data_IF_816668860364
#
_entry.id   IF_816668860364
#
_cell.length_a   1.000
_cell.length_b   1.000
_cell.length_c   1.000
_cell.angle_alpha   90.00
_cell.angle_beta   90.00
_cell.angle_gamma   90.00
#
_symmetry.space_group_name_H-M   'P 1'
#
loop_
_entity.id
_entity.type
_entity.pdbx_description
1 polymer ?
#
# COMPACT_ATOMS: atom_id res chain seq x y z
N UNK A 1 -35.71 -11.59 6.45
CA UNK A 1 -35.57 -11.41 7.67
C UNK A 1 -34.04 -11.27 7.93
N UNK A 2 -32.83 -10.64 7.43
CA UNK A 2 -31.56 -10.63 7.66
C UNK A 2 -31.47 -11.21 9.22
N UNK A 3 -30.95 -12.64 9.06
CA UNK A 3 -30.06 -12.91 11.00
C UNK A 3 -29.18 -12.01 10.98
N UNK A 4 -29.43 -11.39 11.76
CA UNK A 4 -28.10 -10.58 12.77
C UNK A 4 -27.49 -11.54 13.36
N UNK A 5 -26.25 -12.07 12.72
CA UNK A 5 -26.11 -13.30 13.33
C UNK A 5 -24.60 -12.55 14.18
N UNK A 6 -24.41 -12.50 15.25
CA UNK A 6 -23.77 -11.93 16.30
C UNK A 6 -22.33 -12.53 15.71
N UNK A 7 -21.47 -11.71 14.87
CA UNK A 7 -19.99 -11.51 15.04
C UNK A 7 -19.32 -11.50 15.78
N UNK A 8 -18.37 -12.61 16.21
CA UNK A 8 -17.91 -12.45 17.78
C UNK A 8 -16.46 -11.04 17.32
N UNK A 9 -16.11 -10.35 18.36
CA UNK A 9 -15.72 -9.44 18.02
C UNK A 9 -13.81 -10.23 17.54
N UNK A 10 -13.86 -10.87 18.04
CA UNK A 10 -12.45 -12.01 18.13
C UNK A 10 -12.43 -12.50 16.22
N UNK A 11 -13.74 -12.83 15.91
CA UNK A 11 -13.79 -12.70 14.25
C UNK A 11 -13.78 -11.37 13.41
N UNK A 12 -14.06 -10.31 14.03
CA UNK A 12 -14.34 -9.20 13.14
C UNK A 12 -12.84 -8.48 13.25
N UNK A 13 -11.75 -8.37 14.46
CA UNK A 13 -10.58 -8.49 14.75
C UNK A 13 -9.77 -8.88 13.89
N UNK A 14 -10.08 -10.44 13.50
CA UNK A 14 -8.93 -11.14 12.73
C UNK A 14 -9.24 -11.31 11.56
N UNK A 15 -10.21 -10.39 10.94
CA UNK A 15 -10.46 -10.01 9.45
C UNK A 15 -9.36 -8.60 9.39
N UNK A 16 -9.47 -7.39 9.92
CA UNK A 16 -9.19 -6.36 10.09
C UNK A 16 -7.22 -6.57 10.27
N UNK A 17 -6.87 -7.55 10.84
CA UNK A 17 -5.78 -8.08 10.96
C UNK A 17 -5.18 -8.64 9.61
N UNK A 18 -6.13 -9.10 8.96
CA UNK A 18 -5.87 -10.21 7.49
C UNK A 18 -5.88 -9.01 6.62
N UNK A 19 -7.04 -7.99 7.03
CA UNK A 19 -7.10 -6.83 5.76
C UNK A 19 -5.58 -5.86 5.46
N UNK A 20 -5.05 -5.71 6.76
CA UNK A 20 -4.45 -4.72 7.13
C UNK A 20 -2.86 -5.21 6.66
N UNK A 21 -2.61 -6.56 6.84
CA UNK A 21 -1.87 -7.37 6.34
C UNK A 21 -1.75 -6.72 4.67
N UNK A 22 -2.72 -7.21 3.90
CA UNK A 22 -3.07 -7.10 2.39
C UNK A 22 -2.44 -5.94 2.48
N UNK A 23 -3.34 -5.06 2.81
CA UNK A 23 -2.64 -3.43 2.67
C UNK A 23 -1.63 -2.74 2.81
N UNK A 24 -0.76 -3.39 4.00
CA UNK A 24 0.81 -3.34 4.10
C UNK A 24 1.21 -4.04 2.64
N UNK A 25 1.22 -5.31 2.59
CA UNK A 25 1.65 -5.79 1.02
C UNK A 25 1.95 -4.69 0.50
N UNK A 26 0.17 -4.95 0.06
CA UNK A 26 -0.20 -4.22 -1.38
C UNK A 26 1.31 -2.75 -1.23
N UNK A 27 0.88 -1.90 0.01
CA UNK A 27 1.84 -0.66 -0.34
C UNK A 27 3.03 -0.64 0.08
N UNK A 28 3.82 -1.48 -0.03
CA UNK A 28 5.13 -2.06 0.40
C UNK A 28 5.67 -2.56 -0.79
N UNK A 29 4.57 -3.09 -2.18
CA UNK A 29 4.80 -3.20 -3.64
C UNK A 29 5.06 -2.20 -4.32
N UNK A 30 3.56 -1.48 -4.17
CA UNK A 30 3.61 0.04 -4.61
C UNK A 30 5.49 0.99 -4.19
N UNK A 31 5.32 1.00 -3.27
CA UNK A 31 6.64 1.47 -2.71
C UNK A 31 8.10 1.28 -3.57
N UNK A 32 7.78 -0.12 -3.20
CA UNK A 32 9.09 -0.99 -4.57
C UNK A 32 9.36 -0.80 -6.04
N UNK A 33 7.91 -0.79 -6.70
CA UNK A 33 7.98 -0.21 -8.05
C UNK A 33 8.09 1.37 -7.91
N UNK A 34 7.65 1.63 -7.53
CA UNK A 34 7.50 3.21 -7.09
C UNK A 34 9.24 3.38 -7.50
N UNK A 35 9.85 2.88 -6.22
CA UNK A 35 11.26 3.15 -6.51
C UNK A 35 12.36 2.81 -7.30
N UNK A 36 12.00 1.13 -8.05
CA UNK A 36 12.43 0.77 -9.32
C UNK A 36 12.25 2.04 -10.45
N UNK A 37 10.89 2.31 -10.22
CA UNK A 37 10.67 3.26 -11.23
C UNK A 37 10.98 4.72 -11.81
N UNK A 38 11.52 4.94 -10.54
CA UNK A 38 12.27 6.15 -10.19
C UNK A 38 13.61 5.93 -11.13
N UNK A 39 14.38 5.10 -10.24
CA UNK A 39 15.78 4.49 -11.52
C UNK A 39 15.78 4.44 -12.94
N UNK A 40 14.83 3.97 -13.20
CA UNK A 40 14.51 3.69 -14.68
C UNK A 40 14.11 5.11 -14.94
N UNK A 41 13.43 5.91 -15.17
CA UNK A 41 13.00 7.42 -15.31
C UNK A 41 14.31 8.03 -15.74
N UNK A 42 15.20 7.78 -14.61
CA UNK A 42 16.50 8.66 -14.82
C UNK A 42 17.15 7.79 -15.76
N UNK A 43 17.23 6.88 -16.08
CA UNK A 43 18.22 6.07 -17.18
C UNK A 43 16.93 6.42 -18.66
N UNK A 44 15.97 6.71 -18.42
CA UNK A 44 15.35 6.55 -19.73
C UNK A 44 15.16 8.23 -19.76
N UNK A 45 15.05 9.10 -18.90
CA UNK A 45 15.60 10.66 -19.43
C UNK A 45 16.87 11.11 -19.88
N UNK A 46 17.90 10.41 -19.33
CA UNK A 46 19.33 10.42 -20.52
C UNK A 46 19.50 9.74 -21.94
N UNK A 47 18.82 8.42 -21.94
CA UNK A 47 19.31 7.97 -23.09
C UNK A 47 17.81 8.45 -24.23
N UNK A 48 16.94 8.94 -23.49
CA UNK A 48 15.58 9.25 -24.50
C UNK A 48 15.36 10.85 -24.20
N UNK A 49 16.46 11.66 -23.93
CA UNK A 49 16.26 13.21 -23.67
C UNK A 49 14.81 13.59 -23.27
N UNK A 50 14.65 12.50 -21.97
CA UNK A 50 13.52 12.53 -21.13
C UNK A 50 11.98 12.88 -21.39
N UNK A 51 11.62 12.55 -22.79
CA UNK A 51 10.37 11.81 -23.51
C UNK A 51 10.02 10.81 -22.97
N UNK A 52 10.63 9.52 -22.25
CA UNK A 52 9.81 8.49 -21.91
C UNK A 52 10.24 8.56 -20.27
N UNK A 53 11.17 9.33 -19.85
CA UNK A 53 11.52 9.48 -18.25
C UNK A 53 11.05 10.38 -17.50
N UNK A 54 10.48 11.19 -18.48
CA UNK A 54 9.51 12.64 -17.45
C UNK A 54 8.06 11.60 -17.00
N UNK A 55 7.10 11.12 -17.57
CA UNK A 55 6.12 10.55 -17.19
C UNK A 55 6.10 9.46 -16.51
N UNK A 56 7.57 8.73 -16.93
CA UNK A 56 7.07 7.17 -16.02
C UNK A 56 7.80 7.80 -14.65
N UNK A 57 8.54 8.97 -14.72
CA UNK A 57 8.85 9.56 -13.37
C UNK A 57 8.05 9.69 -12.29
N UNK A 58 6.90 10.69 -12.95
CA UNK A 58 6.05 11.40 -12.25
C UNK A 58 4.85 9.78 -11.77
N UNK A 59 4.37 8.85 -12.51
CA UNK A 59 3.85 7.42 -12.45
C UNK A 59 4.92 6.98 -10.68
N UNK A 60 5.95 6.99 -11.08
CA UNK A 60 7.30 5.97 -10.15
C UNK A 60 6.70 7.18 -8.42
N UNK A 61 6.69 8.60 -8.75
CA UNK A 61 6.36 9.56 -7.59
C UNK A 61 5.24 8.76 -6.56
N UNK A 62 3.71 8.83 -7.76
CA UNK A 62 2.73 8.82 -7.20
C UNK A 62 2.65 7.31 -7.12
N UNK A 63 3.14 6.16 -6.93
CA UNK A 63 3.21 5.16 -6.83
C UNK A 63 4.20 5.12 -5.26
N UNK A 64 4.81 6.00 -5.20
CA UNK A 64 5.74 5.81 -3.99
C UNK A 64 4.45 6.49 -2.83
N UNK A 65 4.35 7.89 -3.04
CA UNK A 65 3.05 8.39 -2.58
C UNK A 65 1.56 7.34 -1.62
N UNK A 66 1.44 6.80 -3.05
CA UNK A 66 -0.05 5.79 -3.08
C UNK A 66 0.14 4.84 -1.52
N UNK A 67 1.96 4.09 -2.45
CA UNK A 67 2.28 2.68 -1.50
C UNK A 67 2.46 3.23 -0.29
N UNK A 68 3.05 4.45 0.33
CA UNK A 68 3.20 4.77 1.23
C UNK A 68 2.00 4.89 1.87
N UNK A 69 0.85 5.52 1.83
CA UNK A 69 0.09 6.01 1.86
C UNK A 69 -0.74 4.69 2.46
N UNK A 70 -0.81 3.64 1.95
CA UNK A 70 -1.42 2.12 1.68
C UNK A 70 -0.88 1.99 2.74
N UNK A 71 0.62 1.15 2.85
CA UNK A 71 1.44 0.48 3.59
C UNK A 71 0.84 1.21 5.16
N UNK A 72 1.00 2.66 5.47
CA UNK A 72 0.77 3.36 6.54
C UNK A 72 -0.61 2.77 7.05
N UNK A 73 -1.78 2.68 6.36
CA UNK A 73 -3.07 2.78 6.65
C UNK A 73 -3.10 0.99 7.00
N UNK A 74 -1.77 0.07 6.37
CA UNK A 74 -2.87 -1.32 6.51
C UNK A 74 -2.15 -1.46 8.01
N UNK A 75 -1.16 -1.17 8.44
CA UNK A 75 0.21 -0.45 9.23
C UNK A 75 -0.82 -0.12 10.63
N UNK A 76 -1.27 0.59 10.34
CA UNK A 76 -2.32 1.57 12.13
C UNK A 76 -3.46 0.32 11.98
N UNK A 77 -3.96 -0.28 11.76
CA UNK A 77 -5.31 -0.72 11.25
C UNK A 77 -4.79 -2.26 11.78
N UNK A 78 -3.91 -2.98 12.13
CA UNK A 78 -3.26 -4.18 12.19
C UNK A 78 -2.76 -3.52 13.63
N UNK A 79 -2.23 -2.20 14.15
CA UNK A 79 -1.56 -1.64 15.20
C UNK A 79 -2.83 -1.75 16.45
N UNK A 80 -4.43 -1.24 15.52
CA UNK A 80 -5.32 -0.66 16.26
C UNK A 80 -6.03 -2.37 16.28
N UNK A 81 -6.21 -3.16 15.74
CA UNK A 81 -6.66 -4.49 15.98
C UNK A 81 -5.62 -5.43 16.99
N UNK A 82 -4.38 -5.26 17.07
CA UNK A 82 -4.05 -5.39 18.40
C UNK A 82 -3.88 -4.81 19.60
N UNK A 83 -4.27 -3.65 19.62
CA UNK A 83 -4.32 -2.65 20.69
C UNK A 83 -5.58 -2.87 21.40
N UNK A 84 -6.56 -3.54 20.74
CA UNK A 84 -8.07 -3.82 20.67
C UNK A 84 -8.35 -5.12 21.59
N UNK A 85 -6.83 -5.86 21.98
CA UNK A 85 -6.90 -7.51 22.29
C UNK A 85 -6.23 -7.20 23.33
N UNK A 86 -5.08 -6.14 24.11
CA UNK A 86 -4.75 -6.14 25.22
C UNK A 86 -5.98 -5.55 26.23
#
# INVERSE_FOLDING_TARGET
MARYGYTPPEATNARKEAQGRQLTLAGAVLVGLGGIGIILSTVLKAVWLGILGGPIGGLSWLALLAGAGVFWWGFSTIRDARATRR
#
